data_IF_569350335448
#
_entry.id   IF_569350335448
#
_cell.length_a   1.000
_cell.length_b   1.000
_cell.length_c   1.000
_cell.angle_alpha   90.00
_cell.angle_beta   90.00
_cell.angle_gamma   90.00
#
_symmetry.space_group_name_H-M   'P 1'
#
loop_
_entity.id
_entity.type
_entity.pdbx_description
1 polymer ?
#
# COMPACT_ATOMS: atom_id res chain seq x y z
N UNK A 1 -12.99 0.41 85.49
CA UNK A 1 -11.49 0.55 84.65
C UNK A 1 -10.01 -0.11 85.03
N UNK A 2 -9.73 0.51 86.34
CA UNK A 2 -8.49 -0.33 87.09
C UNK A 2 -8.56 -1.33 87.26
N UNK A 3 -9.48 -1.85 88.04
CA UNK A 3 -9.54 -3.25 88.04
C UNK A 3 -9.53 -4.21 86.76
N UNK A 4 -9.98 -3.70 85.62
CA UNK A 4 -10.29 -4.69 84.41
C UNK A 4 -8.91 -4.50 83.69
N UNK A 5 -7.86 -3.40 83.87
CA UNK A 5 -6.36 -3.30 82.97
C UNK A 5 -5.86 -4.05 84.29
N UNK A 6 -5.66 -4.06 85.64
CA UNK A 6 -4.76 -4.73 86.37
C UNK A 6 -5.13 -6.46 85.87
N UNK A 7 -6.38 -6.86 85.88
CA UNK A 7 -6.42 -8.10 85.10
C UNK A 7 -5.92 -8.61 84.11
N UNK A 8 -6.13 -7.87 83.23
CA UNK A 8 -5.36 -8.20 81.97
C UNK A 8 -3.87 -8.21 82.28
N UNK A 9 -3.33 -6.90 82.79
CA UNK A 9 -1.87 -7.03 83.08
C UNK A 9 -1.51 -8.54 83.25
N UNK A 10 -2.19 -8.85 84.56
CA UNK A 10 -2.10 -10.55 85.12
C UNK A 10 -2.41 -11.39 84.30
N UNK A 11 -3.08 -11.74 83.58
CA UNK A 11 -3.43 -12.32 82.18
C UNK A 11 -2.53 -12.44 81.50
N UNK A 12 -1.83 -11.72 80.87
CA UNK A 12 -0.89 -11.64 79.94
C UNK A 12 0.14 -12.10 80.40
N UNK A 13 0.83 -11.85 81.74
CA UNK A 13 2.22 -12.17 81.91
C UNK A 13 1.81 -13.52 82.89
N UNK A 14 0.53 -14.35 83.25
CA UNK A 14 0.44 -15.92 83.57
C UNK A 14 0.28 -16.59 82.28
N UNK A 15 0.20 -15.96 80.93
CA UNK A 15 0.11 -16.46 79.81
C UNK A 15 1.70 -16.45 79.09
N UNK A 16 2.43 -15.87 79.30
CA UNK A 16 4.25 -15.43 78.92
C UNK A 16 4.16 -14.07 78.04
N UNK A 17 2.90 -13.50 77.76
CA UNK A 17 3.41 -12.23 76.85
C UNK A 17 4.28 -11.03 77.18
N UNK A 18 4.13 -11.37 78.83
CA UNK A 18 5.20 -10.41 79.74
C UNK A 18 6.29 -10.93 80.81
N UNK A 19 7.42 -10.08 80.57
CA UNK A 19 8.07 -10.34 81.95
C UNK A 19 7.63 -10.93 83.45
N UNK A 20 7.83 -11.76 84.06
CA UNK A 20 7.21 -12.23 85.29
C UNK A 20 7.53 -10.93 86.39
N UNK A 21 8.88 -10.57 86.05
CA UNK A 21 9.31 -9.31 86.96
C UNK A 21 8.43 -8.01 86.57
N UNK A 22 7.78 -7.79 86.06
CA UNK A 22 6.90 -6.78 85.40
C UNK A 22 5.44 -6.65 87.06
N UNK A 23 5.67 -7.22 87.57
CA UNK A 23 4.83 -7.27 89.22
C UNK A 23 5.08 -6.18 89.70
N UNK A 24 6.33 -6.11 89.83
CA UNK A 24 7.14 -5.14 90.72
C UNK A 24 6.85 -3.65 90.97
N UNK A 25 6.32 -2.90 89.48
CA UNK A 25 5.73 -1.46 89.28
C UNK A 25 4.84 -0.90 89.16
N UNK A 26 4.04 -1.35 90.09
CA UNK A 26 2.25 -1.69 90.62
C UNK A 26 1.92 0.05 90.43
N UNK A 27 2.72 0.97 90.85
CA UNK A 27 2.47 2.33 91.15
C UNK A 27 2.16 3.50 89.76
N UNK A 28 3.71 3.11 88.47
CA UNK A 28 3.83 3.59 87.53
C UNK A 28 2.68 3.32 86.28
N UNK A 29 2.01 2.04 85.97
CA UNK A 29 1.50 1.19 85.64
C UNK A 29 -0.04 2.00 85.40
N UNK A 30 -0.40 2.48 86.18
CA UNK A 30 -1.65 2.78 86.46
C UNK A 30 -1.50 4.66 85.75
N UNK A 31 -0.58 5.65 86.29
CA UNK A 31 0.29 7.05 85.82
C UNK A 31 0.04 6.98 84.48
N UNK A 32 0.87 6.31 84.14
CA UNK A 32 1.62 6.24 82.36
C UNK A 32 0.46 5.94 81.53
N UNK A 33 -0.84 5.44 82.00
CA UNK A 33 -1.87 5.03 81.15
C UNK A 33 -3.04 5.44 80.75
N UNK A 34 -2.89 6.91 81.56
CA UNK A 34 -3.84 7.68 81.63
C UNK A 34 -4.18 8.89 80.07
N UNK A 35 -3.20 8.92 79.16
CA UNK A 35 -3.11 8.92 77.60
C UNK A 35 -3.84 8.32 76.99
N UNK A 36 -4.64 8.36 76.08
CA UNK A 36 -5.05 7.74 75.28
C UNK A 36 -5.85 6.15 75.07
N UNK A 37 -7.09 5.85 75.47
CA UNK A 37 -7.55 4.34 75.64
C UNK A 37 -8.84 4.34 74.42
N UNK A 38 -8.45 3.77 73.27
CA UNK A 38 -9.25 3.07 72.73
C UNK A 38 -9.16 1.70 73.12
N UNK A 39 -10.56 1.25 73.75
CA UNK A 39 -10.60 -0.21 74.10
C UNK A 39 -11.89 -0.37 73.27
N UNK A 40 -11.30 -0.67 72.50
CA UNK A 40 -12.37 -1.82 71.32
C UNK A 40 -11.48 -2.99 71.04
N UNK A 41 -11.54 -3.99 71.38
CA UNK A 41 -11.36 -5.34 70.96
C UNK A 41 -9.89 -6.00 71.56
N UNK A 42 -9.43 -5.65 72.96
CA UNK A 42 -8.96 -6.08 73.61
C UNK A 42 -7.05 -6.13 73.58
N UNK A 43 -6.85 -4.78 73.25
CA UNK A 43 -5.72 -4.27 73.47
C UNK A 43 -5.07 -3.19 74.35
N UNK A 44 -3.88 -4.06 74.59
CA UNK A 44 -3.20 -2.51 75.85
C UNK A 44 -1.85 -1.92 75.01
N UNK A 45 -1.73 -1.12 75.20
CA UNK A 45 -0.60 -0.03 74.94
C UNK A 45 0.78 0.43 76.25
N UNK A 46 1.80 0.17 75.02
CA UNK A 46 2.23 0.35 76.43
C UNK A 46 3.58 1.23 76.03
N UNK A 47 3.87 2.36 76.62
CA UNK A 47 4.80 3.19 75.47
C UNK A 47 3.87 4.20 74.54
N UNK A 48 4.91 4.09 73.37
CA UNK A 48 3.98 4.51 72.04
C UNK A 48 3.97 3.11 71.35
N UNK A 49 3.96 1.98 71.26
CA UNK A 49 3.90 0.29 70.77
C UNK A 49 2.22 0.06 71.63
N UNK A 50 1.96 -0.82 71.06
CA UNK A 50 0.25 -1.26 70.82
C UNK A 50 0.54 -2.94 70.78
N UNK A 51 0.05 -3.69 71.93
CA UNK A 51 0.17 -4.82 72.13
C UNK A 51 -1.51 -5.80 72.04
N UNK A 52 -1.87 -6.72 71.14
CA UNK A 52 -3.24 -7.16 71.05
C UNK A 52 -3.16 -8.02 72.19
N UNK A 53 -4.24 -8.95 72.50
CA UNK A 53 -4.76 -10.73 72.92
C UNK A 53 -4.99 -11.45 71.98
N UNK A 54 -4.26 -11.74 70.68
CA UNK A 54 -4.12 -12.58 69.60
C UNK A 54 -4.65 -14.00 70.09
N UNK A 55 -6.13 -14.09 69.48
CA UNK A 55 -6.53 -15.77 69.99
C UNK A 55 -6.24 -16.46 69.13
N UNK A 56 -6.06 -15.71 67.19
CA UNK A 56 -5.52 -16.43 66.55
C UNK A 56 -4.69 -15.53 65.21
N UNK A 57 -3.48 -16.10 65.15
CA UNK A 57 -2.62 -14.89 64.15
C UNK A 57 -3.37 -15.13 63.01
N UNK A 58 -4.31 -15.80 62.26
CA UNK A 58 -4.62 -15.64 61.13
C UNK A 58 -5.46 -15.01 60.82
N UNK A 59 -5.75 -13.77 61.54
CA UNK A 59 -6.49 -12.62 61.40
C UNK A 59 -5.73 -11.03 61.19
N UNK A 60 -4.29 -11.86 61.41
CA UNK A 60 -3.12 -10.48 60.78
C UNK A 60 -2.49 -10.82 59.63
N UNK A 61 -1.92 -9.87 58.72
CA UNK A 61 -0.91 -9.80 58.21
C UNK A 61 0.54 -8.64 58.60
N UNK A 62 1.51 -9.63 57.88
CA UNK A 62 2.74 -8.36 58.22
C UNK A 62 3.07 -7.00 57.05
N UNK A 63 2.77 -6.12 57.85
CA UNK A 63 3.26 -4.43 57.39
C UNK A 63 4.63 -4.83 56.39
N UNK A 64 4.88 -3.72 55.59
CA UNK A 64 6.19 -3.65 55.25
C UNK A 64 6.95 -3.19 56.03
N UNK A 65 6.28 -2.09 57.08
CA UNK A 65 6.93 -1.51 58.11
C UNK A 65 7.64 -2.36 59.02
N UNK A 66 7.18 -3.31 59.19
CA UNK A 66 7.73 -4.48 60.28
C UNK A 66 6.57 -4.50 61.06
N UNK A 67 5.26 -3.96 61.09
CA UNK A 67 3.96 -4.00 61.89
C UNK A 67 3.10 -5.51 61.70
N UNK A 68 2.08 -5.21 62.10
CA UNK A 68 1.23 -6.26 61.94
C UNK A 68 -0.50 -5.54 61.50
N UNK A 69 -0.78 -5.59 60.52
CA UNK A 69 -1.89 -5.45 60.73
C UNK A 69 -3.14 -6.26 60.26
N UNK A 70 -4.69 -5.62 60.80
CA UNK A 70 -5.82 -6.51 60.50
C UNK A 70 -6.21 -6.58 58.87
N UNK A 71 -6.11 -8.07 58.66
CA UNK A 71 -6.59 -8.44 57.37
C UNK A 71 -7.96 -7.82 56.40
N UNK A 72 -9.02 -7.55 57.52
CA UNK A 72 -9.89 -6.77 57.40
C UNK A 72 -9.72 -5.26 56.83
N UNK A 73 -8.36 -4.54 56.92
CA UNK A 73 -8.06 -3.06 57.18
C UNK A 73 -6.68 -3.11 56.20
N UNK A 74 -6.39 -4.45 55.78
CA UNK A 74 -5.25 -4.31 54.88
C UNK A 74 -5.75 -4.76 53.50
N UNK A 75 -4.89 -3.79 52.98
CA UNK A 75 -4.77 -4.11 51.06
C UNK A 75 -3.55 -4.96 50.53
N UNK A 76 -3.96 -5.92 49.98
CA UNK A 76 -3.08 -6.49 48.85
C UNK A 76 -1.94 -5.49 47.92
N UNK A 77 -0.73 -5.14 48.11
CA UNK A 77 -0.21 -4.45 46.70
C UNK A 77 0.65 -5.50 46.34
N UNK A 78 0.17 -5.66 44.70
CA UNK A 78 1.76 -6.75 43.92
C UNK A 78 2.54 -6.02 43.82
N UNK A 79 3.66 -6.15 43.92
CA UNK A 79 5.06 -5.57 43.83
C UNK A 79 5.95 -6.32 42.53
N UNK A 80 7.19 -6.18 41.26
CA UNK A 80 7.91 -6.63 40.91
C UNK A 80 8.23 -8.00 41.15
N UNK A 81 8.31 -9.21 40.31
CA UNK A 81 8.79 -10.38 40.47
C UNK A 81 7.58 -11.66 41.34
N UNK A 82 6.39 -11.20 40.99
CA UNK A 82 5.55 -11.74 41.37
C UNK A 82 5.16 -11.98 42.98
N UNK A 83 5.95 -10.64 43.87
CA UNK A 83 6.10 -10.29 45.18
C UNK A 83 4.90 -9.31 45.46
N UNK A 84 4.22 -9.38 46.84
CA UNK A 84 3.17 -8.90 47.30
C UNK A 84 3.80 -8.29 48.73
N UNK A 85 2.88 -6.88 49.35
CA UNK A 85 3.12 -6.78 50.68
C UNK A 85 1.44 -6.28 50.73
N UNK A 86 1.51 -6.48 52.28
CA UNK A 86 0.19 -5.66 52.93
C UNK A 86 0.47 -4.31 53.56
N UNK A 87 -0.53 -3.86 53.35
CA UNK A 87 -0.31 -1.86 54.28
C UNK A 87 -1.68 -1.93 54.17
N UNK A 88 -2.21 -0.72 55.20
CA UNK A 88 -3.25 -0.49 55.35
C UNK A 88 -3.67 0.47 54.54
N UNK A 89 -5.70 0.34 54.60
CA UNK A 89 -6.37 0.68 53.21
C UNK A 89 -6.11 2.86 53.57
N UNK A 90 -5.49 3.01 54.07
CA UNK A 90 -5.36 4.09 54.35
C UNK A 90 -4.17 5.05 53.38
N UNK A 91 -3.39 4.01 53.22
CA UNK A 91 -2.11 4.19 52.52
C UNK A 91 -2.43 4.07 50.89
N UNK A 92 -3.78 3.20 50.52
CA UNK A 92 -4.39 2.90 49.13
C UNK A 92 -4.21 4.07 48.16
N UNK A 93 -3.97 5.42 48.68
CA UNK A 93 -3.71 6.67 48.01
C UNK A 93 -2.92 6.83 46.94
N UNK A 94 -1.61 6.18 47.66
CA UNK A 94 0.39 5.78 47.64
C UNK A 94 0.19 4.90 45.96
N UNK A 95 -1.09 4.28 45.74
CA UNK A 95 -0.29 2.67 44.94
C UNK A 95 -1.81 2.86 43.97
N UNK A 96 -0.94 2.18 42.90
CA UNK A 96 -2.17 2.11 41.54
C UNK A 96 -2.93 1.03 41.33
N UNK A 97 -4.24 1.48 41.52
CA UNK A 97 -5.28 0.66 41.06
C UNK A 97 -6.07 0.25 39.58
N UNK A 98 -5.77 -1.43 39.59
CA UNK A 98 -6.73 -1.62 38.42
C UNK A 98 -7.54 -3.16 38.98
N UNK A 99 -8.91 -3.10 38.37
CA UNK A 99 -9.66 -4.14 38.40
C UNK A 99 -9.68 -4.93 40.51
N UNK A 100 -9.78 -3.36 41.00
CA UNK A 100 -9.51 -3.47 42.58
C UNK A 100 -8.40 -4.27 43.05
N UNK A 101 -6.91 -4.45 42.34
CA UNK A 101 -6.03 -4.80 42.93
C UNK A 101 -4.93 -3.31 42.97
N UNK A 102 -4.46 -2.86 44.30
CA UNK A 102 -3.07 -2.41 44.07
C UNK A 102 -1.97 -2.68 43.64
N UNK A 103 -1.24 -1.87 43.18
CA UNK A 103 0.37 -1.92 42.24
C UNK A 103 1.43 -1.28 42.86
N UNK A 104 2.51 -1.66 42.35
CA UNK A 104 3.53 -0.29 42.58
C UNK A 104 3.82 -0.05 41.12
N UNK A 105 4.27 1.13 40.67
CA UNK A 105 4.53 1.35 39.47
C UNK A 105 5.26 0.65 38.80
N UNK A 106 6.53 -0.02 39.59
CA UNK A 106 7.32 -1.17 39.49
C UNK A 106 7.19 -2.63 38.70
N UNK A 107 5.61 -2.84 39.50
CA UNK A 107 5.18 -3.69 39.53
C UNK A 107 4.30 -3.76 38.42
N UNK A 108 3.97 -3.06 37.37
CA UNK A 108 3.01 -2.75 36.66
C UNK A 108 3.65 -3.53 35.28
N UNK A 109 4.88 -3.46 35.27
CA UNK A 109 5.68 -4.48 33.48
C UNK A 109 5.35 -6.12 33.83
N UNK A 110 5.51 -6.36 34.57
CA UNK A 110 5.22 -8.05 35.76
C UNK A 110 3.78 -8.46 35.41
N UNK A 111 2.84 -7.52 35.41
CA UNK A 111 1.45 -8.09 35.25
C UNK A 111 1.10 -7.88 33.99
N UNK A 112 2.05 -7.14 32.99
CA UNK A 112 1.42 -6.74 31.71
C UNK A 112 0.96 -5.12 31.64
N UNK A 113 0.84 -4.87 32.40
CA UNK A 113 -0.04 -3.22 32.77
C UNK A 113 1.06 -2.30 32.39
N UNK A 114 0.09 -1.18 31.83
CA UNK A 114 0.78 0.05 31.82
C UNK A 114 0.09 1.25 31.84
N UNK A 115 0.78 2.42 31.97
CA UNK A 115 0.29 3.59 32.66
C UNK A 115 -0.81 4.43 31.30
N UNK A 116 -1.91 4.75 30.70
CA UNK A 116 -2.12 5.69 29.46
C UNK A 116 -2.18 6.65 29.89
N UNK A 117 -2.00 7.22 28.64
CA UNK A 117 -1.66 8.67 28.94
C UNK A 117 -2.86 9.68 29.28
N UNK A 118 -3.84 9.32 29.80
CA UNK A 118 -4.57 10.05 30.44
C UNK A 118 -4.70 9.53 32.62
N UNK A 119 -3.38 9.12 32.71
CA UNK A 119 -3.05 8.31 33.59
C UNK A 119 -4.16 7.16 34.10
N UNK A 120 -4.65 6.50 33.23
CA UNK A 120 -5.54 5.19 33.82
C UNK A 120 -4.56 3.87 33.66
N UNK A 121 -5.19 2.97 34.61
CA UNK A 121 -3.96 2.17 34.42
C UNK A 121 -4.35 1.08 32.99
N UNK A 122 -4.30 0.32 32.06
CA UNK A 122 -4.78 -1.32 31.03
C UNK A 122 -3.83 -2.42 30.52
N UNK A 123 -4.58 -3.38 30.46
CA UNK A 123 -3.73 -4.33 29.86
C UNK A 123 -2.92 -3.78 28.34
N UNK A 124 -2.18 -3.92 28.36
CA UNK A 124 -1.31 -4.44 27.55
C UNK A 124 -1.94 -4.53 26.15
N UNK A 125 -2.75 -5.34 26.46
CA UNK A 125 -3.07 -6.08 25.17
C UNK A 125 -4.56 -4.92 24.33
N UNK A 126 -4.75 -4.21 25.23
CA UNK A 126 -5.96 -2.93 25.28
C UNK A 126 -4.87 -1.69 24.64
N UNK A 127 -3.93 -1.19 24.77
CA UNK A 127 -3.04 -0.34 25.12
C UNK A 127 -2.40 -0.40 23.70
N UNK A 128 -2.24 0.98 22.87
CA UNK A 128 -1.41 1.19 21.57
C UNK A 128 -0.39 2.07 22.25
N UNK A 129 0.99 1.51 22.00
CA UNK A 129 2.05 2.68 22.46
C UNK A 129 2.38 3.59 21.24
N UNK A 130 2.41 4.68 21.78
CA UNK A 130 2.38 5.92 20.85
C UNK A 130 3.94 6.27 20.76
N UNK A 131 5.14 6.24 19.30
CA UNK A 131 6.36 6.86 19.72
C UNK A 131 6.53 8.26 19.62
N UNK A 132 5.42 8.67 18.99
CA UNK A 132 5.68 10.33 19.21
C UNK A 132 5.59 11.26 20.54
N UNK A 133 4.92 10.59 21.13
CA UNK A 133 4.94 11.40 22.78
C UNK A 133 5.26 10.18 23.81
N UNK A 134 6.03 8.78 23.37
CA UNK A 134 6.09 7.52 24.48
C UNK A 134 5.59 7.75 24.97
N UNK A 135 4.05 7.46 24.97
CA UNK A 135 2.69 7.26 26.01
C UNK A 135 1.88 6.11 25.78
N UNK A 136 1.01 5.87 26.12
CA UNK A 136 0.37 4.89 25.81
C UNK A 136 -1.25 5.10 25.74
N UNK A 137 -1.93 4.47 24.56
CA UNK A 137 -3.25 4.99 24.05
C UNK A 137 -4.23 4.02 24.21
N UNK A 138 -5.47 4.43 24.21
CA UNK A 138 -6.81 3.53 23.98
C UNK A 138 -7.19 3.28 22.18
N UNK A 139 -6.60 4.26 21.58
CA UNK A 139 -6.64 4.06 20.19
C UNK A 139 -5.20 3.95 20.05
N UNK A 140 -4.89 3.47 18.66
CA UNK A 140 -4.10 3.29 17.62
C UNK A 140 -3.13 4.76 17.35
N UNK A 141 -2.23 4.89 17.10
CA UNK A 141 -1.89 6.47 16.64
C UNK A 141 -2.40 6.51 15.30
N UNK A 142 -2.71 7.75 15.01
CA UNK A 142 -3.41 8.02 13.94
C UNK A 142 -1.49 8.50 12.94
N UNK A 143 -1.51 7.57 12.36
CA UNK A 143 -0.49 8.19 11.92
C UNK A 143 0.10 9.19 10.83
N UNK A 144 -0.53 10.01 11.06
CA UNK A 144 -0.65 11.22 10.37
C UNK A 144 0.93 11.49 10.44
N UNK A 145 1.52 11.57 11.38
CA UNK A 145 3.03 11.95 11.03
C UNK A 145 3.93 11.27 10.13
N UNK A 146 3.66 10.19 9.59
CA UNK A 146 3.83 9.50 7.91
C UNK A 146 2.97 9.55 6.98
N UNK A 147 2.41 11.24 6.60
CA UNK A 147 2.30 11.84 5.67
C UNK A 147 3.47 11.43 4.68
N UNK A 148 3.34 10.80 3.63
CA UNK A 148 4.25 10.62 2.64
C UNK A 148 4.06 11.65 1.17
N UNK A 149 4.51 13.03 2.12
CA UNK A 149 4.01 13.99 1.24
C UNK A 149 2.62 13.30 0.42
N UNK A 150 1.24 13.36 1.33
CA UNK A 150 0.08 12.48 0.80
C UNK A 150 -0.40 12.94 -0.62
N UNK A 151 0.12 14.15 -0.94
CA UNK A 151 0.04 14.69 -2.52
C UNK A 151 0.25 14.02 -3.48
N UNK A 152 1.26 12.97 -3.33
CA UNK A 152 2.24 12.42 -4.39
C UNK A 152 1.61 11.46 -5.24
N UNK A 153 1.56 11.95 -6.85
CA UNK A 153 0.55 11.12 -6.93
C UNK A 153 1.37 10.19 -8.37
N UNK A 154 2.91 10.72 -7.92
CA UNK A 154 4.02 9.81 -8.70
C UNK A 154 4.90 8.66 -7.92
N UNK A 155 4.98 7.68 -8.03
CA UNK A 155 5.91 6.66 -8.00
C UNK A 155 7.46 6.70 -8.52
N UNK A 156 8.48 6.56 -7.44
CA UNK A 156 9.64 6.47 -8.13
C UNK A 156 9.81 5.55 -9.20
N UNK A 157 11.20 5.60 -9.74
CA UNK A 157 11.75 5.03 -11.19
C UNK A 157 11.42 3.32 -10.80
N UNK A 158 10.48 2.45 -11.13
CA UNK A 158 10.33 0.67 -10.63
C UNK A 158 9.99 0.69 -8.95
N UNK A 159 9.52 2.31 -8.55
CA UNK A 159 9.07 1.61 -7.61
C UNK A 159 7.50 1.65 -7.06
N UNK A 160 7.02 1.05 -7.98
CA UNK A 160 5.19 0.69 -7.88
C UNK A 160 5.14 -0.46 -7.80
N UNK A 161 4.17 -0.61 -6.78
CA UNK A 161 3.72 -2.18 -6.50
C UNK A 161 3.92 -3.06 -7.87
N UNK A 162 4.41 -4.18 -8.39
CA UNK A 162 4.92 -5.47 -9.03
C UNK A 162 3.27 -5.35 -9.50
N UNK A 163 3.26 -5.75 -10.66
CA UNK A 163 2.17 -6.45 -11.52
C UNK A 163 1.72 -7.84 -10.60
N UNK A 164 0.33 -7.70 -10.06
CA UNK A 164 -0.63 -8.35 -10.08
C UNK A 164 -1.77 -8.65 -10.51
N UNK A 165 -1.70 -8.74 -11.37
CA UNK A 165 -2.66 -8.67 -13.03
C UNK A 165 -3.93 -8.68 -12.02
N UNK A 166 -4.87 -7.73 -11.60
CA UNK A 166 -6.57 -7.81 -11.36
C UNK A 166 -7.26 -7.69 -12.55
N UNK A 167 -6.89 -8.07 -13.56
CA UNK A 167 -7.50 -7.63 -14.87
C UNK A 167 -7.78 -8.66 -15.78
N UNK A 168 -6.33 -8.78 -16.19
CA UNK A 168 -6.43 -10.41 -16.84
C UNK A 168 -6.69 -11.03 -17.01
N UNK A 169 -7.52 -11.94 -18.07
CA UNK A 169 -7.48 -13.71 -17.94
C UNK A 169 -6.34 -13.97 -18.77
N UNK A 170 -5.81 -15.21 -17.84
CA UNK A 170 -4.20 -15.97 -18.59
C UNK A 170 -4.27 -16.17 -19.83
N UNK A 171 -5.73 -16.42 -19.99
CA UNK A 171 -6.36 -17.15 -21.47
C UNK A 171 -6.97 -16.42 -22.34
N UNK A 172 -6.47 -15.29 -22.00
CA UNK A 172 -6.96 -14.10 -23.32
C UNK A 172 -5.93 -13.11 -23.72
N UNK A 173 -6.24 -12.65 -25.10
CA UNK A 173 -5.32 -11.55 -25.27
C UNK A 173 -5.42 -10.09 -24.75
N UNK A 174 -4.19 -10.08 -24.59
CA UNK A 174 -4.21 -8.67 -22.59
C UNK A 174 -3.05 -7.83 -24.24
N UNK A 175 -3.54 -6.25 -23.53
CA UNK A 175 -2.87 -5.42 -23.68
C UNK A 175 -2.75 -4.16 -22.54
N UNK A 176 -1.47 -3.50 -22.84
CA UNK A 176 -1.43 -2.63 -21.26
C UNK A 176 -0.54 -1.45 -22.46
N UNK A 177 -0.57 -0.27 -21.90
CA UNK A 177 0.02 0.62 -22.83
C UNK A 177 1.00 1.43 -21.14
N UNK A 178 1.79 1.81 -21.86
CA UNK A 178 2.88 3.14 -21.14
C UNK A 178 2.58 4.64 -21.86
N UNK A 179 2.20 5.20 -21.45
CA UNK A 179 1.76 6.65 -21.76
C UNK A 179 2.36 7.95 -21.34
N UNK A 180 3.76 8.35 -21.56
CA UNK A 180 4.92 9.59 -21.50
C UNK A 180 4.23 10.87 -21.52
N UNK A 181 4.05 11.72 -20.13
CA UNK A 181 3.16 12.96 -20.35
C UNK A 181 4.22 14.44 -19.63
N UNK A 182 3.63 15.65 -19.61
CA UNK A 182 4.79 16.62 -19.41
C UNK A 182 3.69 17.64 -18.40
N UNK A 183 3.97 17.95 -17.62
CA UNK A 183 3.62 19.03 -16.37
C UNK A 183 2.94 18.18 -15.24
N UNK A 184 2.62 18.63 -14.04
CA UNK A 184 2.22 18.46 -12.99
C UNK A 184 1.16 17.55 -13.25
N UNK A 185 1.40 16.32 -12.18
CA UNK A 185 0.25 15.32 -12.11
C UNK A 185 -1.27 15.82 -11.55
N UNK A 186 -1.01 16.61 -10.79
CA UNK A 186 -2.14 17.86 -10.54
C UNK A 186 -3.12 16.98 -10.64
N UNK A 187 -3.91 16.99 -12.21
CA UNK A 187 -4.89 16.56 -12.73
C UNK A 187 -5.42 14.65 -12.57
N UNK A 188 -4.76 14.25 -11.49
CA UNK A 188 -5.55 13.25 -10.95
C UNK A 188 -6.10 13.54 -9.48
N UNK A 189 -6.30 15.22 -9.16
CA UNK A 189 -7.38 16.03 -8.11
C UNK A 189 -7.83 15.11 -7.09
N UNK A 190 -7.98 13.66 -6.83
CA UNK A 190 -8.34 13.40 -5.77
C UNK A 190 -7.96 11.69 -5.20
N UNK A 191 -6.45 11.52 -5.91
CA UNK A 191 -6.06 10.39 -5.29
C UNK A 191 -4.68 10.54 -5.32
N UNK A 192 -3.82 9.90 -4.38
CA UNK A 192 -2.53 9.89 -4.04
C UNK A 192 -2.04 8.73 -4.80
N UNK A 193 -0.79 8.28 -5.35
CA UNK A 193 -0.18 7.19 -5.80
C UNK A 193 -0.75 5.97 -5.47
N UNK A 194 -1.13 6.07 -4.08
CA UNK A 194 -1.50 4.29 -3.81
C UNK A 194 -3.38 4.09 -4.17
N UNK A 195 -3.79 5.12 -3.81
CA UNK A 195 -5.29 5.27 -3.95
C UNK A 195 -5.69 5.56 -5.57
N UNK A 196 -5.12 5.97 -6.60
CA UNK A 196 -4.78 5.36 -7.91
C UNK A 196 -5.01 4.14 -8.20
N UNK A 197 -3.64 3.48 -7.50
CA UNK A 197 -2.99 1.93 -7.93
C UNK A 197 -4.81 1.01 -7.60
N UNK A 198 -5.13 1.40 -6.41
CA UNK A 198 -6.22 0.88 -6.18
C UNK A 198 -7.31 0.82 -6.74
N UNK A 199 -7.61 1.75 -7.39
CA UNK A 199 -8.86 2.26 -8.35
C UNK A 199 -9.26 2.00 -9.37
N UNK A 200 -7.83 1.82 -10.16
CA UNK A 200 -7.42 1.77 -11.35
C UNK A 200 -7.15 1.29 -11.64
N UNK A 201 -5.72 0.70 -11.23
CA UNK A 201 -4.18 -0.57 -11.09
C UNK A 201 -3.65 -0.19 -12.34
N UNK A 202 -3.72 1.74 -12.31
CA UNK A 202 -2.54 2.39 -13.25
C UNK A 202 -1.71 2.68 -11.94
N UNK A 203 -0.61 2.98 -12.51
CA UNK A 203 0.96 3.53 -11.74
C UNK A 203 1.20 4.79 -12.70
N UNK A 204 1.44 5.86 -11.75
CA UNK A 204 2.33 7.27 -12.35
C UNK A 204 3.78 6.77 -12.06
N UNK A 205 4.42 6.97 -12.74
CA UNK A 205 6.09 6.69 -12.26
C UNK A 205 6.81 7.86 -13.18
N UNK A 206 7.65 8.74 -12.17
CA UNK A 206 8.90 9.88 -12.63
C UNK A 206 9.81 9.37 -13.76
N UNK A 207 10.12 9.43 -15.05
CA UNK A 207 10.84 9.47 -15.80
C UNK A 207 11.78 10.78 -15.71
N UNK A 208 13.15 10.13 -16.22
CA UNK A 208 14.27 10.89 -16.34
C UNK A 208 14.12 12.23 -17.70
N UNK A 209 13.46 11.77 -18.65
CA UNK A 209 13.12 11.62 -20.06
C UNK A 209 11.97 12.92 -20.10
N UNK A 210 10.87 12.39 -19.22
CA UNK A 210 9.75 13.11 -19.78
C UNK A 210 8.87 13.17 -18.29
N UNK A 211 8.09 14.44 -17.79
CA UNK A 211 7.98 14.78 -16.33
C UNK A 211 7.29 13.44 -15.79
N UNK A 212 6.41 12.45 -16.25
CA UNK A 212 6.11 10.93 -16.03
C UNK A 212 5.28 10.69 -16.82
N UNK A 213 5.52 9.05 -16.95
CA UNK A 213 4.91 7.98 -17.60
C UNK A 213 3.44 7.23 -16.71
N UNK A 214 2.71 7.23 -17.35
CA UNK A 214 1.33 6.53 -16.69
C UNK A 214 1.57 5.18 -17.49
N UNK A 215 1.52 4.33 -16.44
CA UNK A 215 1.43 2.84 -16.85
C UNK A 215 0.06 2.00 -16.45
N UNK A 216 -0.84 1.33 -17.76
CA UNK A 216 -1.78 0.92 -17.21
C UNK A 216 -1.87 -0.59 -17.20
N UNK A 217 -3.03 -1.16 -16.01
CA UNK A 217 -2.68 -2.52 -15.84
C UNK A 217 -3.07 -3.37 -17.34
N UNK A 218 -2.72 -4.47 -17.06
CA UNK A 218 -3.09 -5.45 -18.61
C UNK A 218 -4.67 -5.47 -18.40
N UNK A 219 -5.05 -4.91 -20.16
CA UNK A 219 -6.45 -5.03 -19.96
C UNK A 219 -6.97 -6.33 -21.35
N UNK A 220 -7.78 -7.47 -20.57
CA UNK A 220 -8.51 -8.02 -21.85
C UNK A 220 -8.76 -7.28 -22.91
N UNK A 221 -7.92 -7.49 -24.29
CA UNK A 221 -8.11 -6.53 -25.26
C UNK A 221 -8.98 -6.23 -25.59
N UNK A 222 -9.98 -7.40 -26.24
CA UNK A 222 -11.39 -7.61 -26.95
C UNK A 222 -12.82 -7.10 -25.47
N UNK A 223 -12.18 -6.66 -24.32
CA UNK A 223 -13.32 -6.05 -23.40
C UNK A 223 -13.68 -4.70 -23.48
N UNK A 224 -15.03 -4.74 -23.75
CA UNK A 224 -15.87 -3.34 -23.88
C UNK A 224 -15.39 -2.79 -22.69
N UNK A 225 -14.76 -2.72 -21.58
CA UNK A 225 -14.73 -2.12 -20.53
C UNK A 225 -13.96 -1.40 -20.29
N UNK A 226 -12.72 -1.54 -21.35
CA UNK A 226 -11.60 -0.36 -21.59
C UNK A 226 -11.89 0.56 -22.22
N UNK A 227 -13.68 0.72 -22.94
CA UNK A 227 -13.53 1.80 -23.52
C UNK A 227 -14.87 2.06 -22.40
N UNK A 228 -15.91 1.95 -22.24
CA UNK A 228 -16.95 2.33 -21.38
C UNK A 228 -16.09 2.45 -20.12
N UNK A 229 -15.50 2.33 -18.87
CA UNK A 229 -15.22 2.57 -18.02
C UNK A 229 -13.88 2.73 -17.52
N UNK A 230 -12.79 2.10 -18.01
CA UNK A 230 -11.74 1.80 -17.86
C UNK A 230 -10.71 3.07 -17.89
N UNK A 231 -11.00 3.25 -19.43
CA UNK A 231 -10.11 4.33 -20.27
C UNK A 231 -10.62 6.01 -19.74
N UNK A 232 -12.04 5.85 -19.50
CA UNK A 232 -12.71 6.93 -18.94
C UNK A 232 -12.32 7.73 -17.43
N UNK A 233 -11.91 6.63 -16.84
CA UNK A 233 -11.47 6.74 -15.36
C UNK A 233 -10.18 7.86 -15.46
N UNK A 234 -9.68 7.10 -16.38
CA UNK A 234 -8.10 7.83 -16.52
C UNK A 234 -7.82 9.22 -17.41
N UNK A 235 -9.13 9.53 -18.34
CA UNK A 235 -8.82 9.68 -19.02
C UNK A 235 -8.39 11.37 -18.95
N UNK A 236 -8.57 12.23 -17.74
CA UNK A 236 -7.61 13.14 -17.13
C UNK A 236 -6.60 13.41 -17.45
N UNK A 237 -5.75 11.67 -17.41
CA UNK A 237 -3.84 11.72 -16.80
C UNK A 237 -3.68 11.39 -18.55
N UNK A 238 -4.45 10.67 -19.43
CA UNK A 238 -4.12 10.24 -20.78
C UNK A 238 -4.66 11.60 -21.70
N UNK A 239 -5.09 12.84 -21.04
CA UNK A 239 -5.57 14.18 -21.85
C UNK A 239 -4.20 14.54 -21.69
N UNK A 240 -3.37 15.15 -20.21
CA UNK A 240 -2.67 15.85 -20.06
C UNK A 240 -1.58 16.44 -20.91
N UNK A 241 -0.73 17.52 -20.88
CA UNK A 241 0.48 18.06 -21.99
C UNK A 241 1.36 17.15 -22.03
N UNK A 242 1.76 16.91 -23.24
CA UNK A 242 2.75 16.10 -23.77
C UNK A 242 4.22 16.81 -24.15
N UNK A 243 5.30 16.38 -24.23
CA UNK A 243 6.55 16.35 -24.89
C UNK A 243 6.69 16.23 -26.16
N UNK A 244 7.51 17.08 -26.81
CA UNK A 244 7.59 16.61 -28.19
C UNK A 244 8.30 15.32 -28.21
N UNK A 245 9.29 14.38 -27.40
CA UNK A 245 10.01 13.07 -27.11
C UNK A 245 9.60 12.26 -26.84
N UNK A 246 7.74 12.46 -26.39
CA UNK A 246 7.13 11.39 -25.07
C UNK A 246 6.90 10.33 -26.22
N UNK A 247 6.84 8.94 -25.72
CA UNK A 247 6.36 7.43 -26.18
C UNK A 247 5.01 7.54 -25.99
N UNK A 248 4.62 6.43 -26.17
CA UNK A 248 3.29 5.59 -25.68
C UNK A 248 3.25 4.14 -26.18
N UNK A 249 4.02 3.61 -25.61
CA UNK A 249 4.53 2.20 -25.85
C UNK A 249 3.05 1.29 -25.48
N UNK A 250 3.05 -0.24 -26.33
CA UNK A 250 1.67 -0.90 -26.29
C UNK A 250 2.13 -2.56 -26.13
N UNK A 251 1.87 -2.78 -25.20
CA UNK A 251 2.17 -4.16 -24.68
C UNK A 251 1.29 -4.84 -25.45
N UNK A 252 0.94 -5.91 -25.73
CA UNK A 252 0.47 -7.21 -26.52
C UNK A 252 0.75 -8.44 -26.54
N UNK A 253 -0.09 -9.34 -25.41
CA UNK A 253 -0.19 -10.88 -25.35
C UNK A 253 -1.22 -11.48 -25.84
N UNK A 254 -0.68 -12.90 -26.03
CA UNK A 254 -1.70 -13.66 -26.91
C UNK A 254 -1.44 -14.94 -26.08
N UNK A 255 -1.98 -15.51 -25.14
CA UNK A 255 -1.47 -16.94 -23.93
C UNK A 255 -2.37 -17.63 -24.58
N UNK A 256 -1.39 -19.02 -24.83
CA UNK A 256 -0.20 -19.41 -24.39
C UNK A 256 0.64 -19.07 -25.24
N UNK A 257 0.51 -18.32 -26.34
CA UNK A 257 1.57 -17.60 -27.00
C UNK A 257 2.56 -17.40 -26.50
N UNK A 258 4.34 -17.31 -27.11
CA UNK A 258 5.32 -16.87 -26.47
C UNK A 258 5.42 -15.17 -27.07
N UNK A 259 6.19 -14.02 -26.72
CA UNK A 259 6.08 -12.87 -27.41
C UNK A 259 6.80 -13.51 -28.59
N UNK A 260 7.43 -14.19 -29.11
CA UNK A 260 7.94 -14.84 -30.91
C UNK A 260 7.09 -15.31 -31.21
N UNK A 261 5.80 -15.90 -30.85
CA UNK A 261 4.93 -16.20 -31.19
C UNK A 261 3.62 -15.66 -32.06
N UNK A 262 3.78 -14.34 -30.87
CA UNK A 262 2.85 -13.17 -30.64
C UNK A 262 3.26 -12.29 -31.48
N UNK A 263 5.22 -12.18 -32.10
CA UNK A 263 4.95 -11.33 -33.02
C UNK A 263 5.19 -12.15 -34.41
N UNK A 264 5.27 -12.92 -34.28
CA UNK A 264 5.22 -13.98 -35.75
C UNK A 264 3.10 -13.79 -35.94
N UNK A 265 2.40 -13.70 -35.37
CA UNK A 265 1.14 -13.12 -35.09
C UNK A 265 0.41 -11.99 -35.63
N UNK A 266 1.28 -11.05 -35.58
CA UNK A 266 0.94 -9.86 -35.72
C UNK A 266 1.84 -9.85 -37.13
N UNK A 267 2.93 -10.13 -37.33
CA UNK A 267 3.72 -9.41 -38.25
C UNK A 267 3.14 -8.98 -39.54
N UNK A 268 2.02 -9.73 -40.06
CA UNK A 268 1.67 -8.64 -41.45
C UNK A 268 1.12 -7.55 -41.24
N UNK A 269 0.49 -6.89 -40.19
CA UNK A 269 0.24 -5.65 -40.00
C UNK A 269 1.78 -4.68 -39.21
N UNK A 270 2.78 -5.16 -39.46
CA UNK A 270 4.18 -4.44 -38.42
C UNK A 270 4.05 -3.29 -39.55
N UNK A 271 4.37 -3.61 -41.03
CA UNK A 271 4.88 -2.49 -41.44
C UNK A 271 3.82 -1.63 -41.55
N UNK A 272 2.35 -1.64 -41.86
CA UNK A 272 1.47 -0.72 -41.94
C UNK A 272 1.71 0.36 -40.25
N UNK A 273 1.38 -0.33 -39.00
CA UNK A 273 2.02 0.58 -37.72
C UNK A 273 3.05 1.22 -37.89
N UNK A 274 4.57 0.00 -38.09
CA UNK A 274 5.60 0.87 -38.10
C UNK A 274 5.40 2.82 -39.10
N UNK A 275 5.18 2.23 -40.48
CA UNK A 275 4.45 3.13 -41.47
C UNK A 275 3.64 4.69 -40.91
N UNK A 276 2.92 4.48 -39.65
CA UNK A 276 2.31 5.48 -39.00
C UNK A 276 3.10 6.19 -38.36
N UNK A 277 4.45 6.03 -38.02
CA UNK A 277 5.23 6.45 -37.29
C UNK A 277 6.81 6.72 -37.98
N UNK A 278 6.80 7.69 -39.14
CA UNK A 278 8.26 7.01 -39.84
C UNK A 278 9.25 7.50 -38.94
N UNK A 279 9.34 8.97 -37.89
CA UNK A 279 10.10 9.90 -37.58
C UNK A 279 10.65 8.91 -36.29
N UNK A 280 9.83 8.07 -35.51
CA UNK A 280 10.55 8.14 -34.04
C UNK A 280 11.46 6.63 -34.75
N UNK A 281 11.33 5.86 -35.68
CA UNK A 281 12.07 4.55 -36.71
C UNK A 281 13.39 4.98 -36.56
N UNK A 282 13.79 6.72 -36.93
CA UNK A 282 14.98 6.91 -36.78
C UNK A 282 15.76 7.50 -36.12
N UNK A 283 15.03 7.29 -34.55
CA UNK A 283 15.93 8.06 -33.60
C UNK A 283 16.93 7.00 -32.45
N UNK A 284 17.38 7.22 -31.98
CA UNK A 284 18.73 5.86 -31.19
C UNK A 284 17.70 5.88 -30.07
N UNK A 285 17.27 5.97 -29.66
CA UNK A 285 15.82 5.17 -28.51
C UNK A 285 14.72 4.49 -28.99
N UNK A 286 14.70 4.67 -30.51
CA UNK A 286 13.35 3.72 -31.10
C UNK A 286 14.01 2.93 -32.17
N UNK A 287 15.00 2.54 -32.65
CA UNK A 287 15.52 2.08 -33.57
C UNK A 287 14.48 0.82 -34.52
N UNK A 288 14.50 0.94 -35.86
CA UNK A 288 13.50 0.51 -36.66
C UNK A 288 15.23 -0.91 -36.91
N UNK A 289 14.92 -2.34 -36.91
CA UNK A 289 15.41 -3.33 -37.23
C UNK A 289 14.84 -4.48 -38.08
N UNK A 290 15.59 -4.52 -38.62
CA UNK A 290 15.33 -6.14 -39.51
C UNK A 290 14.76 -6.97 -38.93
N UNK A 291 13.70 -7.77 -39.25
CA UNK A 291 13.19 -8.85 -38.66
C UNK A 291 14.11 -10.09 -37.82
N UNK A 292 14.85 -10.26 -38.64
CA UNK A 292 15.79 -11.38 -37.88
C UNK A 292 16.26 -10.95 -36.79
N UNK A 293 16.85 -9.29 -36.84
CA UNK A 293 17.65 -8.63 -35.84
C UNK A 293 16.65 -8.90 -34.72
N UNK A 294 15.08 -8.38 -35.21
CA UNK A 294 14.67 -7.79 -33.97
C UNK A 294 14.06 -9.51 -32.90
N UNK A 295 14.20 -10.68 -33.82
CA UNK A 295 14.41 -11.77 -32.88
C UNK A 295 15.21 -12.47 -32.39
N UNK A 296 16.59 -11.79 -32.48
CA UNK A 296 17.66 -12.17 -32.00
C UNK A 296 18.65 -11.23 -30.79
N UNK A 297 18.24 -9.81 -30.93
CA UNK A 297 18.85 -8.81 -30.06
C UNK A 297 17.88 -8.35 -29.24
N UNK A 298 18.26 -8.60 -27.80
CA UNK A 298 17.90 -7.88 -26.39
C UNK A 298 17.65 -6.48 -26.40
N UNK A 299 17.96 -5.71 -27.55
CA UNK A 299 18.54 -4.47 -27.44
C UNK A 299 17.43 -3.80 -26.87
N UNK A 300 17.42 -2.75 -25.50
CA UNK A 300 16.67 -1.88 -25.21
C UNK A 300 16.04 -0.80 -26.04
N UNK A 301 16.73 -0.90 -27.28
CA UNK A 301 16.41 0.04 -27.88
C UNK A 301 15.62 0.07 -29.55
N UNK A 302 15.43 -1.20 -29.56
CA UNK A 302 14.16 -1.41 -30.52
C UNK A 302 12.89 -1.15 -30.61
N UNK A 303 12.49 -0.58 -31.76
CA UNK A 303 11.38 -0.07 -32.31
C UNK A 303 10.02 -1.37 -31.63
N UNK A 304 10.78 -2.42 -31.40
CA UNK A 304 9.71 -3.76 -31.14
C UNK A 304 10.29 -4.71 -30.21
N UNK A 305 10.08 -4.57 -28.64
CA UNK A 305 10.71 -5.77 -27.81
C UNK A 305 9.81 -6.43 -27.63
N UNK A 306 10.94 -7.94 -27.97
CA UNK A 306 9.95 -9.20 -27.72
C UNK A 306 10.07 -10.13 -26.69
N UNK A 307 9.32 -9.33 -25.38
CA UNK A 307 9.66 -10.41 -24.46
C UNK A 307 9.00 -11.75 -24.27
N UNK A 308 9.75 -12.30 -23.16
CA UNK A 308 9.13 -14.26 -23.15
C UNK A 308 7.39 -14.29 -23.67
N UNK A 309 6.92 -13.38 -23.03
CA UNK A 309 5.23 -13.62 -23.22
C UNK A 309 4.57 -12.62 -23.87
N UNK A 310 5.62 -11.75 -24.17
CA UNK A 310 4.53 -10.59 -24.51
C UNK A 310 5.45 -10.16 -26.03
N UNK A 311 4.80 -8.78 -26.46
CA UNK A 311 5.75 -7.72 -27.47
C UNK A 311 5.42 -6.70 -26.84
N UNK A 312 6.17 -5.42 -27.09
CA UNK A 312 6.18 -4.58 -27.37
C UNK A 312 6.27 -3.39 -28.39
N UNK A 313 5.43 -2.57 -28.28
CA UNK A 313 5.27 -1.84 -29.70
C UNK A 313 5.92 -0.23 -28.90
N UNK A 314 7.23 0.32 -29.52
CA UNK A 314 7.80 1.34 -28.38
C UNK A 314 8.17 2.32 -29.72
N UNK A 315 7.81 2.30 -31.00
CA UNK A 315 7.37 2.97 -32.01
C UNK A 315 6.55 3.99 -32.03
N UNK A 316 5.10 3.99 -31.16
CA UNK A 316 4.11 4.76 -31.28
C UNK A 316 4.70 6.22 -30.54
N UNK A 317 4.56 6.92 -31.08
CA UNK A 317 4.94 8.11 -30.47
C UNK A 317 3.84 9.05 -29.39
N UNK A 318 3.92 9.92 -28.99
CA UNK A 318 3.40 10.79 -27.70
C UNK A 318 1.56 10.44 -28.13
N UNK A 319 0.69 10.54 -26.99
CA UNK A 319 -0.32 10.19 -27.00
C UNK A 319 -1.24 11.25 -27.02
N UNK A 320 -1.90 12.20 -27.76
CA UNK A 320 -2.18 13.54 -27.51
C UNK A 320 -3.74 13.62 -26.52
N UNK A 321 -4.28 12.39 -26.53
CA UNK A 321 -5.68 12.14 -25.75
C UNK A 321 -6.03 11.20 -25.89
N UNK A 322 -7.14 10.63 -25.68
CA UNK A 322 -7.73 9.79 -25.13
C UNK A 322 -8.37 9.05 -26.75
N UNK A 323 -8.94 9.71 -27.53
CA UNK A 323 -9.38 9.31 -28.75
C UNK A 323 -8.04 8.72 -29.39
N UNK A 324 -6.76 9.66 -29.56
CA UNK A 324 -5.88 8.78 -29.88
C UNK A 324 -5.53 7.95 -29.41
N UNK A 325 -5.57 7.21 -28.27
CA UNK A 325 -5.31 6.03 -27.63
C UNK A 325 -6.29 5.19 -27.81
N UNK A 326 -7.52 4.86 -27.91
CA UNK A 326 -8.95 4.50 -28.51
C UNK A 326 -8.13 4.13 -30.12
N UNK A 327 -8.25 5.46 -31.18
CA UNK A 327 -7.69 4.80 -31.98
C UNK A 327 -6.68 3.33 -32.21
N UNK A 328 -5.59 3.63 -31.49
CA UNK A 328 -4.67 2.76 -30.88
C UNK A 328 -4.84 0.99 -30.69
N UNK A 329 -6.02 1.46 -29.90
CA UNK A 329 -6.53 -0.21 -29.16
C UNK A 329 -7.25 -0.53 -30.32
N UNK A 330 -8.15 -0.19 -30.90
CA UNK A 330 -8.81 -0.48 -31.99
C UNK A 330 -8.07 -0.91 -33.13
N UNK A 331 -6.51 -0.35 -33.77
CA UNK A 331 -6.18 -0.91 -34.75
C UNK A 331 -5.18 -2.20 -33.95
N UNK A 332 -5.01 -2.66 -32.62
CA UNK A 332 -4.21 -3.50 -32.13
C UNK A 332 -5.27 -4.38 -32.27
N UNK A 333 -6.58 -4.53 -31.69
CA UNK A 333 -7.84 -5.33 -31.62
C UNK A 333 -8.04 -6.30 -33.46
N UNK A 334 -7.65 -5.78 -34.81
CA UNK A 334 -8.01 -5.90 -35.98
C UNK A 334 -6.50 -6.74 -36.02
N UNK A 335 -5.27 -6.35 -35.75
CA UNK A 335 -3.92 -6.79 -36.14
C UNK A 335 -4.45 -8.21 -35.29
N UNK A 336 -4.36 -8.51 -33.93
CA UNK A 336 -4.85 -9.53 -32.85
C UNK A 336 -5.42 -10.28 -33.75
N UNK A 337 -7.15 -9.91 -34.05
CA UNK A 337 -7.97 -10.73 -34.43
C UNK A 337 -7.56 -11.61 -35.98
N UNK A 338 -6.19 -10.95 -36.69
CA UNK A 338 -5.62 -11.72 -37.35
C UNK A 338 -6.50 -11.85 -38.99
N UNK A 339 -7.58 -10.87 -38.94
CA UNK A 339 -7.77 -11.39 -40.75
C UNK A 339 -7.33 -11.60 -41.43
N UNK A 340 -6.16 -11.33 -41.81
CA UNK A 340 -5.16 -10.82 -42.99
C UNK A 340 -3.90 -11.86 -42.51
N UNK A 341 -3.68 -12.73 -43.60
CA UNK A 341 -2.34 -13.64 -43.15
C UNK A 341 -1.04 -13.07 -43.91
N UNK A 342 -0.71 -12.42 -44.34
CA UNK A 342 0.19 -11.65 -45.02
C UNK A 342 0.12 -10.13 -44.92
N UNK A 343 1.68 -9.60 -45.30
CA UNK A 343 1.48 -7.79 -45.56
C UNK A 343 1.08 -7.57 -46.59
N UNK A 344 0.79 -8.49 -47.88
CA UNK A 344 0.13 -7.59 -49.01
C UNK A 344 -1.48 -7.47 -48.71
N UNK A 345 -1.64 -8.85 -47.95
CA UNK A 345 -3.38 -8.65 -47.53
C UNK A 345 -3.66 -7.93 -46.51
N UNK A 346 -3.04 -7.19 -45.64
CA UNK A 346 -3.29 -5.98 -45.12
C UNK A 346 -2.99 -5.13 -45.77
N UNK A 347 -2.40 -4.84 -46.65
CA UNK A 347 -1.90 -3.75 -47.37
C UNK A 347 -3.13 -2.88 -48.20
N UNK A 348 -3.58 -4.28 -49.04
CA UNK A 348 -4.55 -3.88 -50.09
C UNK A 348 -6.09 -3.92 -48.65
N UNK A 349 -6.41 -4.47 -47.59
CA UNK A 349 -7.45 -4.23 -46.88
C UNK A 349 -7.18 -2.65 -46.36
N UNK A 350 -6.05 -1.96 -45.58
CA UNK A 350 -5.97 -0.78 -45.72
C UNK A 350 -6.15 0.42 -46.37
N UNK A 351 -7.15 -0.34 -47.73
CA UNK A 351 -7.14 0.43 -48.88
C UNK A 351 -8.30 0.12 -49.47
N UNK A 352 -9.06 -0.48 -48.78
CA UNK A 352 -10.90 -1.46 -49.49
C UNK A 352 -11.54 -0.74 -48.49
N UNK A 353 -12.07 0.17 -49.00
CA UNK A 353 -13.89 0.62 -48.64
C UNK A 353 -14.48 0.17 -47.79
N UNK A 354 -14.57 -1.69 -47.87
CA UNK A 354 -15.39 -2.35 -46.98
C UNK A 354 -14.99 -2.85 -46.12
N UNK A 355 -13.31 -2.86 -46.21
CA UNK A 355 -12.81 -3.03 -44.82
C UNK A 355 -12.48 -2.30 -43.74
N UNK A 356 -12.85 -3.10 -42.35
CA UNK A 356 -12.94 -2.93 -41.06
C UNK A 356 -11.33 -1.36 -40.89
N UNK A 357 -10.63 -1.79 -41.14
CA UNK A 357 -9.28 -1.60 -41.16
C UNK A 357 -9.11 -0.15 -42.05
N UNK A 358 -9.46 -0.43 -43.71
CA UNK A 358 -9.87 1.43 -44.02
C UNK A 358 -10.45 2.44 -43.34
N UNK A 359 -11.66 2.17 -43.01
CA UNK A 359 -12.41 3.25 -42.20
C UNK A 359 -12.39 3.38 -40.47
N UNK A 360 -11.34 2.38 -39.88
CA UNK A 360 -10.71 3.34 -39.40
C UNK A 360 -9.39 4.16 -39.40
N UNK A 361 -8.56 4.10 -40.36
CA UNK A 361 -7.51 4.33 -40.91
C UNK A 361 -8.16 5.62 -41.45
N UNK A 362 -9.42 5.93 -42.01
CA UNK A 362 -9.85 7.03 -42.75
C UNK A 362 -9.94 7.92 -41.60
N UNK A 363 -10.25 7.56 -40.50
CA UNK A 363 -11.03 8.82 -39.17
C UNK A 363 -9.12 9.50 -39.25
N UNK A 364 -7.92 8.82 -39.08
CA UNK A 364 -7.09 9.72 -38.73
C UNK A 364 -6.21 10.41 -40.57
N UNK A 365 -6.43 9.59 -41.45
CA UNK A 365 -5.46 9.83 -42.66
C UNK A 365 -6.63 9.66 -43.99
N UNK A 366 -7.66 10.18 -44.05
CA UNK A 366 -8.20 11.02 -44.82
C UNK A 366 -7.68 12.56 -45.54
N UNK A 367 -7.62 12.11 -47.24
CA UNK A 367 -6.76 12.49 -48.10
C UNK A 367 -5.24 11.96 -48.11
N UNK A 368 -4.34 11.12 -47.50
CA UNK A 368 -3.08 10.81 -46.87
C UNK A 368 -2.93 9.70 -47.41
N UNK A 369 -3.53 9.15 -48.11
CA UNK A 369 -3.64 7.45 -48.70
C UNK A 369 -2.33 7.01 -49.34
N UNK A 370 -2.24 7.81 -50.49
CA UNK A 370 -1.26 7.71 -51.12
C UNK A 370 0.21 7.80 -50.43
N UNK A 371 0.61 8.82 -49.82
CA UNK A 371 1.55 8.63 -48.95
C UNK A 371 1.43 7.57 -47.50
N UNK A 372 0.31 7.16 -47.16
CA UNK A 372 0.44 6.19 -46.16
C UNK A 372 0.76 5.07 -47.11
N UNK A 373 0.43 4.57 -48.07
CA UNK A 373 1.18 3.27 -49.08
C UNK A 373 2.49 3.49 -49.44
N UNK A 374 2.75 4.63 -50.02
CA UNK A 374 4.20 4.52 -50.09
C UNK A 374 4.88 4.39 -48.54
N UNK A 375 4.57 4.47 -47.77
CA UNK A 375 5.39 4.58 -46.02
C UNK A 375 4.98 2.91 -45.78
N UNK A 376 4.10 2.38 -46.27
CA UNK A 376 3.94 0.67 -45.90
C UNK A 376 4.96 0.21 -46.94
N UNK A 377 4.92 0.27 -47.95
CA UNK A 377 5.62 0.11 -49.05
C UNK A 377 6.89 0.14 -48.77
N UNK A 378 7.85 1.56 -48.51
CA UNK A 378 9.14 1.25 -47.65
C UNK A 378 9.53 0.51 -46.63
N UNK A 379 8.46 0.32 -45.49
CA UNK A 379 8.44 -0.30 -44.03
C UNK A 379 8.77 -1.42 -44.42
N UNK A 380 7.55 -2.04 -45.48
CA UNK A 380 8.09 -3.51 -45.77
C UNK A 380 9.17 -3.87 -46.40
N UNK A 381 9.36 -3.53 -47.02
CA UNK A 381 11.63 -3.42 -47.96
C UNK A 381 12.15 -3.51 -46.81
N UNK A 382 12.53 -2.33 -45.97
CA UNK A 382 13.41 -2.16 -45.30
C UNK A 382 13.90 -2.95 -44.01
N UNK A 383 12.31 -3.42 -43.42
CA UNK A 383 12.34 -4.27 -42.21
C UNK A 383 11.98 -5.29 -42.38
N UNK A 384 11.09 -5.92 -42.86
CA UNK A 384 11.10 -7.37 -43.61
C UNK A 384 11.06 -8.19 -45.04
N UNK A 385 11.72 -7.04 -45.61
CA UNK A 385 12.65 -8.04 -47.06
C UNK A 385 11.40 -8.34 -47.64
N UNK A 386 10.33 -7.73 -47.81
CA UNK A 386 9.59 -8.35 -48.85
C UNK A 386 9.45 -6.93 -50.00
N UNK A 387 8.97 -7.98 -51.10
CA UNK A 387 8.92 -6.57 -51.91
C UNK A 387 7.34 -6.47 -52.34
N UNK A 388 6.78 -5.74 -52.07
CA UNK A 388 5.27 -5.44 -52.57
C UNK A 388 4.77 -4.83 -53.43
N UNK A 389 5.97 -4.36 -54.17
CA UNK A 389 6.03 -3.40 -55.86
C UNK A 389 5.68 -4.23 -56.67
N UNK A 390 6.11 -5.75 -57.03
CA UNK A 390 5.79 -6.51 -58.19
C UNK A 390 4.16 -7.18 -58.10
N UNK A 391 3.46 -7.16 -57.37
CA UNK A 391 2.40 -7.63 -57.25
C UNK A 391 1.50 -6.40 -57.85
N UNK A 392 0.71 -6.53 -59.49
CA UNK A 392 -0.25 -5.82 -60.48
C UNK A 392 -1.55 -5.29 -59.50
N UNK A 393 -1.65 -5.74 -58.13
CA UNK A 393 -2.41 -5.13 -57.46
C UNK A 393 -2.37 -3.98 -56.76
N UNK A 394 -0.95 -3.62 -56.35
CA UNK A 394 -0.24 -2.61 -55.71
C UNK A 394 0.36 -1.40 -57.01
N UNK A 395 0.65 -1.82 -57.57
CA UNK A 395 0.25 -1.17 -58.34
C UNK A 395 -1.32 -0.25 -59.45
N UNK A 396 -1.87 -0.89 -59.46
CA UNK A 396 -3.69 -0.20 -59.57
C UNK A 396 -3.56 0.38 -58.47
N UNK A 397 -3.57 -0.05 -57.16
CA UNK A 397 -3.61 1.09 -56.00
C UNK A 397 -3.14 2.33 -56.25
N UNK A 398 -1.46 2.37 -56.40
CA UNK A 398 -1.03 3.65 -56.38
C UNK A 398 -1.53 4.79 -58.15
N UNK A 399 -1.92 3.74 -59.22
CA UNK A 399 -2.20 4.18 -60.17
C UNK A 399 -3.74 5.02 -59.97
N UNK A 400 -4.25 4.68 -59.11
CA UNK A 400 -5.85 4.70 -58.54
C UNK A 400 -5.72 6.60 -57.82
N UNK A 401 -4.89 6.01 -56.88
CA UNK A 401 -4.71 7.26 -55.97
C UNK A 401 -4.02 8.14 -56.79
N UNK A 402 -2.90 8.00 -57.15
CA UNK A 402 -2.36 9.24 -58.01
C UNK A 402 -4.04 10.10 -59.00
N UNK A 403 -4.53 9.63 -59.51
CA UNK A 403 -5.37 10.05 -60.06
C UNK A 403 -6.75 10.83 -59.60
N UNK A 404 -6.44 9.59 -58.42
CA UNK A 404 -8.10 10.92 -57.40
C UNK A 404 -7.10 12.36 -57.06
N UNK A 405 -5.90 12.31 -56.63
CA UNK A 405 -4.76 13.58 -56.30
C UNK A 405 -5.72 14.46 -57.43
N UNK A 406 -4.70 13.75 -58.30
CA UNK A 406 -4.88 14.78 -59.74
C UNK A 406 -6.40 15.63 -60.34
N UNK A 407 -7.36 14.83 -59.59
CA UNK A 407 -9.35 15.16 -60.16
C UNK A 407 -9.66 16.33 -58.93
N UNK A 408 -8.62 16.49 -57.66
CA UNK A 408 -9.49 16.98 -56.41
C UNK A 408 -8.57 18.75 -56.67
N UNK A 409 -8.00 18.82 -57.52
CA UNK A 409 -7.10 20.63 -57.68
C UNK A 409 -8.06 21.20 -58.20
N UNK A 410 -9.21 21.90 -58.19
CA UNK A 410 -9.96 23.45 -58.42
C UNK A 410 -8.71 24.41 -58.77
N UNK A 411 -8.69 24.54 -60.06
CA UNK A 411 -8.35 25.95 -60.23
C UNK A 411 -8.41 26.95 -59.10
#
# INVERSE_FOLDING_TARGET
>A
MKAKLLSLVKSSISEGYLPKDWHCHKKNVVETFTGYLSLIDGCVAIGTVYYHKIKDGSHFVADIEGGFILKGDSIKVNMAHDEFIYTHEDNAHIYLRYLNEYYTDESLTAFNLVIMADGTIAHIDHAYYWESDQEYHYDPEDDDNDEPDDDDVIWDYHDGPMYHDCRADDRKPGIGFEIEKAGDPEFCGHYNKEQLFRHTGCIMESDATVDWELKTPVYPLFSEKIESSWLPEIARAINAKNHNNAGGHIHLSLPPKSGKQMFDHCRPYMPLFMALYPKRLEKDYCIGKKEHNLKQDGDKHQAIKIWPDRIELRFPAKVYNLKALLFRLRLCRLMVAREHTNILSVTLAAFDKKEPLYQLLMEEYTGRELMLLQRIIKTAKDYFNTELQNEKSIEALLKNLKCNKACVLPS
#
